data_IF_085699137124
#
_entry.id   IF_085699137124
#
_cell.length_a   1.000
_cell.length_b   1.000
_cell.length_c   1.000
_cell.angle_alpha   90.00
_cell.angle_beta   90.00
_cell.angle_gamma   90.00
#
_symmetry.space_group_name_H-M   'P 1'
#
loop_
_entity.id
_entity.type
_entity.pdbx_description
1 polymer ?
#
# COMPACT_ATOMS: atom_id res chain seq x y z
N UNK A 1 11.52 -20.86 -1.59
CA UNK A 1 12.88 -21.35 -0.04
C UNK A 1 13.97 -20.82 -0.60
N UNK A 2 14.31 -21.59 -1.42
CA UNK A 2 16.20 -22.47 -1.29
C UNK A 2 17.04 -21.14 -2.03
N UNK A 3 16.55 -20.41 -3.11
CA UNK A 3 16.97 -18.91 -3.40
C UNK A 3 17.35 -18.03 -2.67
N UNK A 4 16.46 -17.75 -1.36
CA UNK A 4 16.38 -16.87 -0.47
C UNK A 4 17.63 -17.01 0.07
N UNK A 5 17.73 -18.28 1.12
CA UNK A 5 18.96 -18.98 1.48
C UNK A 5 20.30 -19.05 0.78
N UNK A 6 20.12 -19.46 -0.71
CA UNK A 6 21.41 -19.15 -1.50
C UNK A 6 21.70 -17.89 -1.49
N UNK A 7 21.58 -16.68 -1.42
CA UNK A 7 21.80 -15.90 -1.56
C UNK A 7 22.05 -14.98 0.03
N UNK A 8 21.35 -15.11 0.79
CA UNK A 8 21.35 -15.34 2.41
C UNK A 8 22.90 -15.36 2.48
N UNK A 9 23.27 -16.81 2.29
CA UNK A 9 24.53 -17.90 2.94
C UNK A 9 25.90 -16.86 1.16
N UNK A 10 25.53 -16.72 0.60
CA UNK A 10 25.98 -15.95 -0.48
C UNK A 10 26.40 -14.53 0.29
N UNK A 11 25.74 -13.97 0.67
CA UNK A 11 25.65 -12.40 1.08
C UNK A 11 27.50 -12.43 2.47
N UNK A 12 26.91 -13.76 3.12
CA UNK A 12 27.35 -14.22 4.83
C UNK A 12 28.86 -14.28 4.32
N UNK A 13 29.14 -14.86 3.58
CA UNK A 13 30.51 -15.74 2.79
C UNK A 13 31.24 -14.80 2.44
N UNK A 14 30.25 -13.83 1.58
CA UNK A 14 31.22 -12.37 0.99
C UNK A 14 31.49 -11.87 1.96
N UNK A 15 30.48 -11.13 3.06
CA UNK A 15 30.92 -10.47 4.20
C UNK A 15 32.09 -11.20 5.07
N UNK A 16 32.01 -12.42 5.58
CA UNK A 16 33.50 -13.10 5.79
C UNK A 16 34.46 -12.96 4.91
N UNK A 17 34.51 -13.28 3.56
CA UNK A 17 35.41 -13.25 3.27
C UNK A 17 36.05 -11.69 3.03
N UNK A 18 35.18 -10.61 3.01
CA UNK A 18 35.65 -9.34 3.29
C UNK A 18 36.24 -8.93 4.43
N UNK A 19 35.69 -9.63 5.81
CA UNK A 19 36.14 -9.10 6.69
C UNK A 19 37.89 -10.12 6.58
N UNK A 20 38.37 -11.19 6.40
CA UNK A 20 39.09 -11.90 6.23
C UNK A 20 40.45 -11.16 5.32
N UNK A 21 40.11 -10.66 4.32
CA UNK A 21 41.08 -10.10 4.04
C UNK A 21 41.20 -8.33 4.24
N UNK A 22 40.21 -7.91 5.01
CA UNK A 22 40.03 -6.50 5.37
C UNK A 22 40.41 -6.46 6.61
N UNK A 23 41.20 -7.24 7.59
CA UNK A 23 41.89 -7.26 8.65
C UNK A 23 42.25 -5.49 9.00
N UNK A 24 42.87 -4.60 8.28
CA UNK A 24 43.77 -3.27 8.48
C UNK A 24 42.65 -2.79 9.53
N UNK A 25 42.90 -1.99 10.49
CA UNK A 25 42.70 -0.92 11.24
C UNK A 25 42.35 0.58 10.32
N UNK A 26 41.43 0.81 10.38
CA UNK A 26 40.74 2.10 10.08
C UNK A 26 41.34 3.52 11.04
N UNK A 27 41.79 4.26 11.03
CA UNK A 27 41.59 5.52 12.29
C UNK A 27 40.07 6.20 11.69
N UNK A 28 39.38 6.43 12.66
CA UNK A 28 38.10 7.28 12.91
C UNK A 28 38.25 8.19 12.87
N UNK A 29 38.20 9.51 12.16
CA UNK A 29 37.87 10.85 13.35
C UNK A 29 36.78 11.79 13.54
N UNK A 30 36.15 11.71 14.46
CA UNK A 30 35.17 12.77 14.63
C UNK A 30 34.90 13.93 14.32
N UNK A 31 34.04 14.84 14.88
CA UNK A 31 33.97 15.88 14.48
C UNK A 31 34.47 17.00 15.69
N UNK A 32 34.20 16.17 16.81
CA UNK A 32 35.19 16.61 18.42
C UNK A 32 36.31 16.61 18.50
N UNK A 33 37.37 15.80 17.30
CA UNK A 33 39.27 15.53 17.67
C UNK A 33 38.97 14.26 18.34
N UNK A 34 38.05 13.23 18.33
CA UNK A 34 38.27 12.17 19.15
C UNK A 34 38.87 11.54 18.04
N UNK A 35 39.81 10.21 17.71
CA UNK A 35 40.11 9.56 17.13
C UNK A 35 40.01 8.11 17.86
N UNK A 36 39.17 7.44 16.90
CA UNK A 36 38.99 5.93 17.11
C UNK A 36 39.66 5.05 16.30
N UNK A 37 40.56 3.89 16.30
CA UNK A 37 40.93 2.82 15.95
C UNK A 37 40.18 1.58 15.94
N UNK A 38 39.58 1.63 14.14
CA UNK A 38 38.57 0.43 14.55
C UNK A 38 39.04 -0.60 13.10
N UNK A 39 38.56 -2.09 13.42
CA UNK A 39 38.73 -2.83 11.74
C UNK A 39 37.99 -2.53 11.03
N UNK A 40 38.47 -2.31 9.20
CA UNK A 40 37.25 -1.40 8.55
C UNK A 40 35.94 -2.63 8.17
N UNK A 41 36.16 -3.64 8.52
CA UNK A 41 35.41 -4.72 8.26
C UNK A 41 33.75 -3.83 9.40
N UNK A 42 34.02 -3.73 10.36
CA UNK A 42 32.95 -3.48 11.78
C UNK A 42 32.68 -1.72 10.70
N UNK A 43 33.23 -1.00 10.24
CA UNK A 43 32.54 0.27 9.70
C UNK A 43 32.10 0.23 8.12
N UNK A 44 32.42 -0.95 7.83
CA UNK A 44 31.57 -1.30 6.52
C UNK A 44 30.30 -1.78 6.80
N UNK A 45 30.17 -2.79 7.88
CA UNK A 45 28.99 -2.95 8.70
C UNK A 45 28.23 -2.54 8.93
N UNK A 46 28.75 -1.57 9.53
CA UNK A 46 27.72 -0.36 10.14
C UNK A 46 26.96 0.47 9.26
N UNK A 47 27.44 0.84 8.41
CA UNK A 47 27.19 1.62 7.05
C UNK A 47 25.97 1.04 5.93
N UNK A 48 26.72 -0.86 5.75
CA UNK A 48 25.67 -1.31 5.40
C UNK A 48 24.37 -1.32 6.55
N UNK A 49 24.56 -1.87 7.57
CA UNK A 49 23.74 -2.01 8.70
C UNK A 49 22.58 -1.26 9.11
N UNK A 50 23.35 0.39 8.98
CA UNK A 50 22.02 1.65 8.87
C UNK A 50 21.74 1.55 7.21
N UNK A 51 22.10 1.30 6.84
CA UNK A 51 21.50 1.88 4.89
C UNK A 51 20.37 0.12 4.70
N UNK A 52 20.90 -0.38 5.31
CA UNK A 52 19.69 -1.75 5.36
C UNK A 52 18.25 -1.38 6.35
N UNK A 53 18.91 -1.13 7.06
CA UNK A 53 17.87 -0.21 8.11
C UNK A 53 16.98 0.63 7.52
N UNK A 54 17.63 1.39 7.34
CA UNK A 54 17.11 3.23 6.19
C UNK A 54 16.22 1.98 5.00
N UNK A 55 16.61 0.78 4.64
CA UNK A 55 15.97 0.29 3.31
C UNK A 55 14.74 0.13 3.60
N UNK A 56 14.75 -0.62 5.07
CA UNK A 56 13.51 -1.63 5.61
C UNK A 56 12.72 -0.62 6.16
N UNK A 57 12.88 0.70 6.45
CA UNK A 57 11.74 1.66 6.98
C UNK A 57 10.85 2.35 5.88
N UNK A 58 12.13 2.72 4.53
CA UNK A 58 11.52 3.35 3.51
C UNK A 58 10.27 2.19 2.78
N UNK A 59 10.73 1.18 3.21
CA UNK A 59 9.81 -0.19 2.41
C UNK A 59 8.58 -0.32 2.73
N UNK A 60 9.00 -0.16 4.56
CA UNK A 60 7.55 -0.28 5.28
C UNK A 60 6.83 0.97 4.68
N UNK A 61 7.52 2.14 4.72
CA UNK A 61 5.89 2.98 4.81
C UNK A 61 5.75 3.43 3.26
N UNK A 62 6.39 2.70 2.15
CA UNK A 62 5.72 2.51 0.72
C UNK A 62 4.28 1.34 0.71
N UNK A 63 4.41 0.15 1.48
CA UNK A 63 3.59 -0.52 1.83
C UNK A 63 2.75 -0.08 2.64
N UNK A 64 2.54 0.67 3.47
CA UNK A 64 1.00 0.97 4.14
C UNK A 64 0.05 2.45 3.65
N UNK A 65 1.28 3.35 2.56
CA UNK A 65 0.63 3.58 1.57
C UNK A 65 -0.02 3.33 0.98
N UNK A 66 0.33 2.04 -0.13
CA UNK A 66 -0.35 1.40 -0.89
C UNK A 66 -1.47 0.60 -0.20
N UNK A 67 -1.51 -0.42 0.82
CA UNK A 67 -2.16 -0.67 1.67
C UNK A 67 -3.38 0.10 1.63
N UNK A 68 -3.90 1.86 2.35
CA UNK A 68 -4.36 2.70 2.64
C UNK A 68 -5.01 3.37 1.06
N UNK A 69 -3.97 3.53 0.12
CA UNK A 69 -4.80 3.50 -1.77
C UNK A 69 -5.58 2.47 -1.73
N UNK A 70 -5.71 1.19 -1.62
CA UNK A 70 -6.43 0.21 -2.06
C UNK A 70 -7.31 -0.02 -1.17
N UNK A 71 -7.40 0.49 0.07
CA UNK A 71 -8.32 0.16 1.05
C UNK A 71 -9.63 1.48 0.56
N UNK A 72 -9.27 2.56 0.10
CA UNK A 72 -10.28 3.72 -0.18
C UNK A 72 -10.60 3.32 -1.65
N UNK A 73 -10.06 2.34 -2.38
CA UNK A 73 -10.54 2.08 -3.90
C UNK A 73 -11.62 0.96 -3.39
N UNK A 74 -11.38 -0.14 -2.47
CA UNK A 74 -12.16 -0.74 -1.85
C UNK A 74 -13.61 -0.45 -1.43
N UNK A 75 -13.62 0.48 -0.72
CA UNK A 75 -14.65 1.30 -0.51
C UNK A 75 -15.48 2.16 -1.41
N UNK A 76 -15.03 2.23 -2.42
CA UNK A 76 -15.28 3.19 -3.64
C UNK A 76 -16.45 2.32 -4.32
N UNK A 77 -15.39 0.89 -4.64
CA UNK A 77 -16.53 -0.22 -5.63
C UNK A 77 -17.48 -0.78 -4.70
N UNK A 78 -17.17 -0.83 -3.33
CA UNK A 78 -18.82 -1.51 -2.46
C UNK A 78 -19.46 0.23 -2.73
N UNK A 79 -19.38 1.31 -2.86
CA UNK A 79 -20.43 1.84 -2.74
C UNK A 79 -21.32 1.71 -4.23
N UNK A 80 -20.03 2.58 -5.34
CA UNK A 80 -20.55 1.61 -6.67
C UNK A 80 -21.30 0.24 -7.21
N UNK A 81 -21.56 -0.61 -6.27
CA UNK A 81 -21.87 -2.01 -6.04
C UNK A 81 -23.61 -1.32 -5.46
N UNK A 82 -23.39 -0.43 -4.49
CA UNK A 82 -24.46 -0.46 -3.54
C UNK A 82 -25.99 0.57 -4.21
N UNK A 83 -24.91 1.45 -5.45
CA UNK A 83 -25.93 2.50 -6.39
C UNK A 83 -26.43 1.40 -7.30
N UNK A 84 -25.65 0.71 -7.98
CA UNK A 84 -25.96 -0.22 -9.09
C UNK A 84 -27.04 -1.10 -8.88
N UNK A 85 -26.88 -1.81 -7.43
CA UNK A 85 -28.18 -2.38 -7.01
C UNK A 85 -29.98 -1.78 -6.42
N UNK A 86 -29.34 -0.64 -5.91
CA UNK A 86 -30.38 0.41 -5.88
C UNK A 86 -31.12 1.46 -6.94
N UNK A 87 -30.18 1.25 -8.08
CA UNK A 87 -31.10 1.57 -9.67
C UNK A 87 -31.43 0.32 -10.07
N UNK A 88 -30.78 -0.87 -10.52
CA UNK A 88 -31.49 -2.30 -10.76
C UNK A 88 -32.71 -2.13 -9.98
N UNK A 89 -32.64 -2.07 -8.40
CA UNK A 89 -34.21 -2.57 -7.68
C UNK A 89 -34.92 -1.37 -7.83
N UNK A 90 -34.82 -0.44 -8.44
CA UNK A 90 -35.89 0.88 -9.06
C UNK A 90 -36.70 -0.22 -9.49
N UNK A 91 -38.19 -0.48 -9.79
CA UNK A 91 -39.05 -0.39 -10.57
C UNK A 91 -38.61 0.61 -12.08
N UNK A 92 -38.74 0.03 -13.38
CA UNK A 92 -38.64 0.56 -14.67
C UNK A 92 -39.74 1.15 -14.75
N UNK A 93 -40.05 2.23 -14.70
CA UNK A 93 -41.04 3.05 -15.16
C UNK A 93 -41.66 2.57 -16.14
N UNK A 94 -42.42 1.98 -16.64
CA UNK A 94 -42.69 1.33 -17.99
C UNK A 94 -44.15 2.66 -17.84
N UNK A 95 -43.67 4.35 -18.13
CA UNK A 95 -44.61 4.87 -18.24
C UNK A 95 -43.53 5.35 -20.02
N UNK A 96 -44.37 5.31 -21.22
CA UNK A 96 -43.82 5.24 -22.62
C UNK A 96 -43.79 6.59 -23.07
N UNK A 97 -44.64 7.36 -22.22
CA UNK A 97 -44.22 9.07 -22.29
C UNK A 97 -43.03 9.73 -21.66
N UNK A 98 -42.19 9.09 -21.02
CA UNK A 98 -40.84 9.45 -20.36
C UNK A 98 -39.81 8.94 -21.19
N UNK A 99 -40.04 8.19 -22.06
CA UNK A 99 -39.16 7.63 -22.59
C UNK A 99 -38.96 8.32 -24.21
N UNK A 100 -40.66 8.64 -25.06
CA UNK A 100 -40.69 9.55 -26.16
C UNK A 100 -40.79 10.84 -25.63
N UNK A 101 -39.71 11.27 -26.00
CA UNK A 101 -39.19 13.09 -25.66
C UNK A 101 -40.28 14.31 -25.86
N UNK A 102 -41.77 13.79 -25.30
CA UNK A 102 -42.38 14.72 -25.31
C UNK A 102 -43.89 14.30 -24.23
N UNK A 103 -43.48 15.40 -23.04
CA UNK A 103 -44.52 15.23 -22.28
C UNK A 103 -44.26 15.64 -20.83
N UNK A 104 -44.41 16.72 -20.01
CA UNK A 104 -44.49 16.81 -18.38
C UNK A 104 -44.80 16.21 -17.60
N UNK A 105 -44.38 14.61 -16.90
CA UNK A 105 -44.92 13.87 -16.02
C UNK A 105 -46.73 14.74 -15.69
N UNK A 106 -47.75 13.90 -15.85
CA UNK A 106 -49.04 14.26 -15.10
C UNK A 106 -48.58 13.36 -13.66
N UNK A 107 -48.92 14.67 -12.33
CA UNK A 107 -48.82 14.18 -11.21
C UNK A 107 -49.98 12.86 -10.99
N UNK A 108 -48.86 11.88 -10.41
CA UNK A 108 -50.00 10.71 -9.91
C UNK A 108 -51.58 11.53 -8.70
N UNK A 109 -52.98 11.40 -9.21
CA UNK A 109 -53.89 11.83 -8.52
C UNK A 109 -53.62 10.47 -7.19
N UNK A 110 -53.43 10.99 -5.67
CA UNK A 110 -53.94 10.34 -4.00
C UNK A 110 -55.17 9.46 -4.97
N UNK A 111 -54.93 8.42 -4.57
CA UNK A 111 -56.20 7.76 -4.66
C UNK A 111 -55.75 6.34 -3.10
N UNK A 112 -56.61 7.13 -2.24
CA UNK A 112 -57.01 6.48 -0.92
C UNK A 112 -57.72 5.47 -1.16
N UNK A 113 -57.11 4.04 -1.39
CA UNK A 113 -57.99 3.10 -1.56
C UNK A 113 -58.36 2.89 0.01
N UNK A 114 -59.90 3.39 0.05
CA UNK A 114 -60.72 2.65 1.41
C UNK A 114 -60.39 1.46 1.01
N UNK A 115 -59.98 0.61 2.48
CA UNK A 115 -59.97 -0.76 2.80
C UNK A 115 -60.67 -0.85 4.25
N UNK A 116 -62.06 -0.97 4.19
CA UNK A 116 -63.10 -1.15 5.09
C UNK A 116 -62.60 -2.79 5.30
N UNK A 117 -62.35 -3.59 6.33
CA UNK A 117 -62.23 -4.49 7.49
C UNK A 117 -61.88 -4.38 8.39
#
# INVERSE_FOLDING_TARGET
MAVKLVLGLMVIFLFVLFAAQNQQSVGVTFFFGYQYTAPMWLMAALCFGLGAAISVVAGAVAIISEKSRNFRLSRRVAKLEEELSGLKSRPISDDPALYMGGGKPSRPANSSFDNRY
#
